data_IF_487457928402
#
_entry.id   IF_487457928402
#
_cell.length_a   1.000
_cell.length_b   1.000
_cell.length_c   1.000
_cell.angle_alpha   90.00
_cell.angle_beta   90.00
_cell.angle_gamma   90.00
#
_symmetry.space_group_name_H-M   'P 1'
#
loop_
_entity.id
_entity.type
_entity.pdbx_description
1 polymer ?
#
# COMPACT_ATOMS: atom_id res chain seq x y z
N UNK A 1 -21.51 33.31 13.00
CA UNK A 1 -22.10 31.53 12.25
C UNK A 1 -21.19 30.57 13.73
N UNK A 2 -22.13 29.58 13.56
CA UNK A 2 -21.52 28.61 14.65
C UNK A 2 -20.51 27.91 14.15
N UNK A 3 -20.11 27.99 15.38
CA UNK A 3 -18.09 27.35 14.69
C UNK A 3 -18.18 25.80 14.14
N UNK A 4 -17.99 26.27 12.93
CA UNK A 4 -18.04 24.75 11.76
C UNK A 4 -16.74 24.22 12.53
N UNK A 5 -17.18 23.07 13.46
CA UNK A 5 -15.88 22.33 14.21
C UNK A 5 -15.59 21.52 12.49
N UNK A 6 -13.93 21.71 12.49
CA UNK A 6 -13.32 20.97 11.79
C UNK A 6 -14.04 19.71 11.34
N UNK A 7 -13.73 19.48 10.09
CA UNK A 7 -14.64 18.11 9.74
C UNK A 7 -13.06 17.16 10.07
N UNK A 8 -12.23 17.71 9.92
CA UNK A 8 -11.05 16.47 9.88
C UNK A 8 -10.82 16.62 11.66
N UNK A 9 -10.76 15.78 12.24
CA UNK A 9 -9.92 15.59 13.59
C UNK A 9 -8.74 14.73 13.63
N UNK A 10 -8.24 15.43 14.62
CA UNK A 10 -7.03 13.77 15.16
C UNK A 10 -7.58 13.28 16.35
N UNK A 11 -7.33 11.82 16.41
CA UNK A 11 -7.63 10.82 17.29
C UNK A 11 -6.47 10.15 17.97
N UNK A 12 -5.81 10.54 19.26
CA UNK A 12 -4.69 9.89 19.68
C UNK A 12 -5.06 8.25 19.95
N UNK A 13 -4.01 7.94 19.60
CA UNK A 13 -4.06 6.53 19.71
C UNK A 13 -4.64 5.67 21.08
N UNK A 14 -5.67 5.28 20.78
CA UNK A 14 -6.27 4.57 21.95
C UNK A 14 -7.23 3.51 21.43
N UNK A 15 -7.82 2.54 22.23
CA UNK A 15 -8.78 1.43 21.93
C UNK A 15 -9.72 1.67 21.24
N UNK A 16 -10.50 2.72 21.77
CA UNK A 16 -11.68 3.97 21.09
C UNK A 16 -11.30 4.00 19.77
N UNK A 17 -9.92 4.93 19.87
CA UNK A 17 -9.52 5.29 18.24
C UNK A 17 -9.65 4.16 17.45
N UNK A 18 -8.86 3.14 17.44
CA UNK A 18 -9.06 2.03 16.61
C UNK A 18 -9.95 1.56 16.29
N UNK A 19 -10.99 1.47 17.32
CA UNK A 19 -12.66 1.42 16.72
C UNK A 19 -13.07 2.27 16.24
N UNK A 20 -13.26 3.31 16.12
CA UNK A 20 -13.67 4.17 15.81
C UNK A 20 -13.22 4.50 14.62
N UNK A 21 -11.82 4.35 13.82
CA UNK A 21 -11.63 4.55 12.86
C UNK A 21 -12.02 3.26 11.95
N UNK A 22 -12.17 1.97 12.56
CA UNK A 22 -12.67 0.79 11.66
C UNK A 22 -13.99 1.04 11.58
N UNK A 23 -14.80 1.57 12.07
CA UNK A 23 -16.05 1.82 12.01
C UNK A 23 -16.11 2.92 10.96
N UNK A 24 -15.37 3.61 10.28
CA UNK A 24 -15.68 4.68 9.93
C UNK A 24 -14.99 4.08 7.71
N UNK A 25 -13.86 3.43 8.65
CA UNK A 25 -13.71 2.54 7.41
C UNK A 25 -14.44 1.40 6.57
N UNK A 26 -15.46 1.20 7.53
CA UNK A 26 -16.69 0.32 6.82
C UNK A 26 -17.79 0.44 6.41
N UNK A 27 -17.81 2.31 6.97
CA UNK A 27 -18.77 3.03 6.11
C UNK A 27 -18.27 3.71 4.88
N UNK A 28 -17.11 3.28 4.49
CA UNK A 28 -16.09 3.78 3.40
C UNK A 28 -15.53 5.34 3.54
N UNK A 29 -15.22 5.43 4.75
CA UNK A 29 -14.77 7.10 5.28
C UNK A 29 -13.32 6.90 5.04
N UNK A 30 -12.63 8.27 5.26
CA UNK A 30 -11.25 8.19 5.15
C UNK A 30 -10.62 8.31 6.55
N UNK A 31 -9.75 7.50 6.63
CA UNK A 31 -8.59 7.54 7.81
C UNK A 31 -7.16 7.85 7.56
N UNK A 32 -6.69 8.58 7.98
CA UNK A 32 -5.04 8.60 7.77
C UNK A 32 -4.50 7.81 9.11
N UNK A 33 -3.73 7.02 8.86
CA UNK A 33 -2.87 5.79 9.46
C UNK A 33 -1.37 6.24 9.65
N UNK A 34 -0.41 5.90 10.92
CA UNK A 34 1.03 6.24 10.66
C UNK A 34 1.70 4.95 10.25
N UNK A 35 2.58 4.78 9.66
CA UNK A 35 2.99 3.69 8.70
C UNK A 35 4.62 3.97 9.48
N UNK A 36 5.69 3.29 9.17
CA UNK A 36 6.57 3.50 9.07
C UNK A 36 7.83 4.05 9.04
N UNK A 37 7.05 4.88 7.63
CA UNK A 37 7.66 5.33 6.56
C UNK A 37 7.11 7.11 6.61
N UNK A 38 5.78 7.12 6.38
CA UNK A 38 5.01 8.15 6.30
C UNK A 38 3.32 7.82 6.70
N UNK A 39 2.25 8.97 6.90
CA UNK A 39 0.90 9.21 7.82
C UNK A 39 0.60 8.36 5.84
N UNK A 40 -0.54 7.33 6.03
CA UNK A 40 -1.17 6.86 4.61
C UNK A 40 -2.37 7.22 5.14
N UNK A 41 -3.37 8.02 3.58
CA UNK A 41 -5.16 8.18 4.00
C UNK A 41 -5.37 6.92 2.98
N UNK A 42 -5.83 5.97 4.43
CA UNK A 42 -6.57 5.00 4.09
C UNK A 42 -8.24 4.85 3.55
N UNK A 43 -8.52 4.04 2.77
CA UNK A 43 -9.90 3.77 2.48
C UNK A 43 -10.10 2.38 2.48
N UNK A 44 -11.07 1.65 2.22
CA UNK A 44 -11.42 -0.10 2.10
C UNK A 44 -10.84 -0.15 0.85
N UNK A 45 -9.90 -0.71 0.24
CA UNK A 45 -9.44 -1.19 -1.07
C UNK A 45 -10.40 -2.15 -2.09
N UNK A 46 -11.54 -2.60 -1.20
CA UNK A 46 -12.36 -3.32 -1.74
C UNK A 46 -13.66 -2.56 -2.14
N UNK A 47 -13.59 -1.37 -1.86
CA UNK A 47 -14.44 -0.37 -2.43
C UNK A 47 -14.43 0.70 -3.14
N UNK A 48 -15.25 0.76 -3.90
CA UNK A 48 -14.58 1.23 -5.42
C UNK A 48 -14.86 3.23 -5.07
N UNK A 49 -16.13 3.47 -4.28
CA UNK A 49 -16.42 5.14 -3.56
C UNK A 49 -15.21 5.18 -3.01
N UNK A 50 -14.79 4.01 -1.85
CA UNK A 50 -14.27 4.86 -0.58
C UNK A 50 -12.98 4.63 -1.16
N UNK A 51 -12.86 4.48 -2.12
CA UNK A 51 -11.47 4.42 -2.81
C UNK A 51 -11.24 5.72 -4.04
N UNK A 52 -12.16 6.23 -4.74
CA UNK A 52 -12.61 6.94 -5.02
C UNK A 52 -12.36 8.64 -4.53
N UNK A 53 -12.94 8.56 -2.76
CA UNK A 53 -12.69 9.36 -2.20
C UNK A 53 -11.51 9.47 -1.67
N UNK A 54 -10.65 8.88 -1.74
CA UNK A 54 -8.66 9.16 -2.09
C UNK A 54 -7.85 9.95 -2.89
N UNK A 55 -8.70 9.94 -3.93
CA UNK A 55 -8.23 10.48 -5.31
C UNK A 55 -8.93 12.03 -5.43
N UNK A 56 -10.55 11.84 -4.97
CA UNK A 56 -11.07 13.99 -4.60
C UNK A 56 -10.12 14.33 -3.44
N UNK A 57 -10.01 13.50 -2.32
CA UNK A 57 -9.45 14.37 -1.53
C UNK A 57 -8.10 14.51 -1.51
N UNK A 58 -7.45 13.87 -2.14
CA UNK A 58 -5.99 14.66 -2.57
C UNK A 58 -5.77 15.23 -3.48
N UNK A 59 -6.86 15.36 -4.59
CA UNK A 59 -6.51 15.93 -6.07
C UNK A 59 -5.17 14.87 -6.37
N UNK A 60 -5.35 13.66 -6.70
CA UNK A 60 -4.40 12.70 -7.02
C UNK A 60 -5.53 12.38 -8.43
N UNK A 61 -4.52 12.81 -9.57
CA UNK A 61 -4.80 11.58 -10.49
C UNK A 61 -5.47 10.29 -10.74
N UNK A 62 -6.22 9.78 -11.52
CA UNK A 62 -6.90 8.50 -11.46
C UNK A 62 -5.41 7.61 -12.40
N UNK A 63 -4.69 8.00 -12.92
CA UNK A 63 -3.35 7.30 -13.46
C UNK A 63 -2.11 6.89 -12.60
N UNK A 64 -2.37 7.49 -11.42
CA UNK A 64 -1.75 6.90 -9.90
C UNK A 64 -1.66 5.79 -9.21
N UNK A 65 -1.62 4.71 -9.73
CA UNK A 65 -2.64 3.69 -8.56
C UNK A 65 -1.66 3.31 -7.33
N UNK A 66 -3.00 2.73 -6.52
CA UNK A 66 -3.11 3.02 -5.09
C UNK A 66 -2.24 1.64 -4.11
N UNK A 67 -1.22 1.43 -3.41
CA UNK A 67 -0.90 0.41 -2.61
C UNK A 67 -1.55 0.35 -1.78
N UNK A 68 -2.31 -1.01 -1.65
CA UNK A 68 -2.90 -1.83 -0.86
C UNK A 68 -2.91 -2.45 0.36
N UNK A 69 -2.50 -2.22 1.68
CA UNK A 69 -1.70 -2.69 2.74
C UNK A 69 -2.57 -3.49 3.70
N UNK A 70 -2.42 -4.62 4.04
CA UNK A 70 -2.46 -5.99 4.32
C UNK A 70 -2.09 -6.23 5.54
N UNK A 71 -2.24 -7.23 6.33
CA UNK A 71 -2.07 -7.71 7.71
C UNK A 71 -1.48 -8.89 7.62
N UNK A 72 -1.54 -9.45 6.94
CA UNK A 72 -1.00 -11.31 6.76
C UNK A 72 -0.69 -11.49 5.12
N UNK A 73 -0.14 -12.33 4.65
CA UNK A 73 0.40 -12.66 3.49
C UNK A 73 -0.87 -13.61 2.88
N UNK A 74 -1.38 -13.99 3.91
CA UNK A 74 -2.76 -14.81 3.45
C UNK A 74 -4.26 -13.84 2.92
N UNK A 75 -4.09 -12.26 3.72
CA UNK A 75 -4.80 -11.61 2.89
C UNK A 75 -4.44 -10.85 1.98
N UNK A 76 -3.10 -10.73 1.62
CA UNK A 76 -2.59 -10.67 0.40
C UNK A 76 -2.40 -11.30 -0.57
N UNK A 77 -2.59 -12.64 -0.58
CA UNK A 77 -3.15 -13.39 -1.42
C UNK A 77 -4.32 -14.12 -1.72
N UNK A 78 -5.23 -13.40 -1.17
CA UNK A 78 -6.27 -13.59 -1.85
C UNK A 78 -7.06 -12.30 -2.81
N UNK A 79 -6.29 -11.44 -2.96
CA UNK A 79 -6.36 -10.17 -3.51
C UNK A 79 -5.85 -10.01 -4.97
N UNK A 80 -5.08 -11.34 -5.02
CA UNK A 80 -4.09 -11.38 -6.24
C UNK A 80 -4.89 -12.37 -7.33
N UNK A 81 -5.32 -12.19 -8.71
CA UNK A 81 -5.98 -12.92 -9.51
C UNK A 81 -4.80 -14.55 -9.68
N UNK A 82 -5.59 -15.84 -9.20
CA UNK A 82 -4.66 -17.04 -9.47
C UNK A 82 -4.38 -17.69 -10.68
N UNK A 83 -5.19 -17.63 -11.48
CA UNK A 83 -5.70 -17.43 -12.77
C UNK A 83 -4.75 -16.94 -14.10
N UNK A 84 -4.09 -16.00 -13.15
CA UNK A 84 -3.70 -14.82 -14.40
C UNK A 84 -2.02 -14.62 -13.79
N UNK A 85 -1.86 -15.26 -12.54
CA UNK A 85 -0.12 -15.74 -11.66
C UNK A 85 -0.43 -16.77 -11.79
N UNK A 86 1.39 -17.04 -12.73
CA UNK A 86 1.84 -18.61 -12.32
C UNK A 86 2.12 -19.05 -10.84
N UNK A 87 2.25 -20.14 -11.08
CA UNK A 87 2.15 -20.68 -9.71
C UNK A 87 3.35 -20.32 -9.23
N UNK A 88 4.66 -20.29 -10.23
CA UNK A 88 6.13 -19.75 -9.80
C UNK A 88 5.92 -18.46 -9.00
N UNK A 89 5.52 -17.41 -9.58
CA UNK A 89 5.03 -16.10 -9.07
C UNK A 89 4.36 -15.94 -7.80
N UNK A 90 3.62 -16.91 -7.36
CA UNK A 90 2.86 -17.45 -5.97
C UNK A 90 4.25 -17.34 -4.98
N UNK A 91 4.90 -19.12 -5.49
CA UNK A 91 5.74 -19.31 -4.58
C UNK A 91 6.96 -18.26 -4.51
N UNK A 92 7.15 -17.46 -5.22
CA UNK A 92 8.43 -16.18 -4.76
C UNK A 92 7.66 -14.95 -3.94
N UNK A 93 6.41 -14.51 -4.29
CA UNK A 93 5.41 -13.96 -3.48
C UNK A 93 5.98 -14.14 -2.03
N UNK A 94 5.25 -15.53 -2.02
CA UNK A 94 5.53 -15.97 -0.51
C UNK A 94 6.59 -15.69 0.30
N UNK A 95 7.72 -16.11 -0.61
CA UNK A 95 9.12 -15.99 -0.21
C UNK A 95 9.86 -14.88 0.34
N UNK A 96 9.67 -13.90 -0.99
CA UNK A 96 9.60 -12.44 -0.55
C UNK A 96 9.27 -11.67 0.75
N UNK A 97 7.80 -11.65 0.57
CA UNK A 97 6.98 -11.58 1.77
C UNK A 97 6.86 -12.17 2.95
N UNK A 98 7.64 -13.01 3.62
CA UNK A 98 8.03 -14.30 4.41
C UNK A 98 9.64 -13.56 5.23
N UNK A 99 9.97 -13.15 3.91
CA UNK A 99 11.59 -12.58 4.35
C UNK A 99 11.31 -10.93 4.94
N UNK A 100 10.41 -10.00 4.00
CA UNK A 100 10.44 -9.12 3.96
C UNK A 100 9.06 -8.17 5.03
N UNK A 101 8.31 -8.95 5.36
CA UNK A 101 6.80 -8.51 5.79
C UNK A 101 6.63 -8.99 7.21
N UNK A 102 6.56 -8.04 7.88
CA UNK A 102 6.51 -6.28 8.53
C UNK A 102 7.46 -5.77 7.47
N UNK A 103 7.31 -4.93 6.35
CA UNK A 103 8.30 -3.47 6.09
C UNK A 103 8.24 -3.11 4.50
N UNK A 104 9.37 -2.53 4.40
CA UNK A 104 9.31 -1.71 3.16
C UNK A 104 9.64 -2.34 2.24
N UNK A 105 8.66 -3.59 1.69
CA UNK A 105 8.52 -3.89 0.65
C UNK A 105 7.12 -4.03 -0.35
N UNK A 106 6.92 -3.77 -1.17
CA UNK A 106 5.71 -3.45 -2.16
C UNK A 106 6.15 -4.69 -3.08
N UNK A 107 5.07 -5.41 -3.59
CA UNK A 107 5.20 -6.42 -4.56
C UNK A 107 3.96 -6.37 -5.26
N UNK A 108 3.91 -5.79 -6.45
CA UNK A 108 3.08 -5.92 -7.76
C UNK A 108 3.03 -7.04 -8.09
N UNK A 109 1.36 -7.47 -8.10
CA UNK A 109 1.02 -9.12 -9.08
C UNK A 109 -0.30 -8.19 -9.85
N UNK A 110 -0.69 -9.67 -10.82
CA UNK A 110 -2.16 -9.45 -11.01
C UNK A 110 -3.53 -9.42 -10.05
N UNK A 111 -4.36 -8.29 -9.97
CA UNK A 111 -5.28 -8.19 -9.31
C UNK A 111 -6.25 -8.95 -9.35
N UNK A 112 -7.04 -10.00 -8.38
CA UNK A 112 -8.15 -10.17 -8.61
C UNK A 112 -9.09 -8.87 -8.90
N UNK A 113 -9.78 -8.82 -9.62
CA UNK A 113 -10.50 -7.26 -10.15
C UNK A 113 -12.44 -7.72 -9.55
N UNK A 114 -12.42 -9.33 -9.26
CA UNK A 114 -13.65 -9.42 -8.28
C UNK A 114 -13.62 -8.42 -7.16
N UNK A 115 -12.58 -8.71 -6.70
CA UNK A 115 -12.23 -7.89 -4.94
C UNK A 115 -11.57 -6.27 -4.89
N UNK A 116 -10.68 -6.46 -6.02
CA UNK A 116 -9.76 -5.15 -6.24
C UNK A 116 -10.65 -4.09 -7.24
N UNK A 117 -11.21 -3.24 -7.45
CA UNK A 117 -11.92 -2.27 -8.16
C UNK A 117 -10.64 -1.93 -9.14
N UNK A 118 -10.98 -1.60 -10.29
CA UNK A 118 -9.86 -1.13 -11.42
C UNK A 118 -9.14 -0.02 -11.17
N UNK A 119 -10.07 0.89 -10.47
CA UNK A 119 -9.54 2.26 -9.68
C UNK A 119 -8.17 2.16 -9.34
N UNK A 120 -8.20 1.01 -8.29
CA UNK A 120 -6.97 1.06 -7.17
C UNK A 120 -5.63 0.60 -7.98
N UNK A 121 -5.82 -0.06 -9.41
CA UNK A 121 -5.07 -0.78 -10.28
C UNK A 121 -4.64 0.80 -11.26
N UNK A 122 -5.62 1.97 -11.36
CA UNK A 122 -5.36 2.60 -12.42
C UNK A 122 -5.73 2.28 -14.18
N UNK A 123 -6.86 1.27 -14.16
CA UNK A 123 -7.36 0.51 -15.05
C UNK A 123 -5.65 -0.62 -15.61
N UNK A 124 -4.78 -0.72 -15.20
CA UNK A 124 -3.92 -1.85 -15.57
C UNK A 124 -3.68 -2.96 -15.23
N UNK A 125 -4.89 -3.83 -14.08
CA UNK A 125 -4.73 -5.02 -13.69
C UNK A 125 -3.57 -5.28 -12.78
N UNK A 126 -2.90 -4.60 -12.27
CA UNK A 126 -2.07 -4.75 -11.32
C UNK A 126 -2.07 -4.32 -9.83
N UNK A 127 -2.40 -4.83 -8.73
CA UNK A 127 -2.12 -4.46 -7.59
C UNK A 127 -0.81 -4.10 -6.70
N UNK A 128 -0.43 -3.04 -6.21
CA UNK A 128 0.69 -3.19 -5.48
C UNK A 128 0.03 -3.31 -4.38
N UNK A 129 0.82 -4.42 -3.37
CA UNK A 129 0.59 -5.26 -2.08
C UNK A 129 1.93 -5.05 -0.68
N UNK A 130 1.61 -4.50 0.25
CA UNK A 130 2.33 -4.10 1.06
C UNK A 130 1.62 -5.00 2.88
N UNK A 131 2.37 -5.16 3.51
CA UNK A 131 2.55 -4.99 4.79
C UNK A 131 3.16 -4.24 5.63
N UNK A 132 2.39 -3.53 5.89
CA UNK A 132 3.62 -2.09 7.00
C UNK A 132 4.10 -2.43 8.16
N UNK A 133 5.50 -2.02 8.24
CA UNK A 133 6.03 -2.47 9.85
C UNK A 133 5.37 -1.30 10.59
N UNK A 134 4.43 -1.07 11.27
CA UNK A 134 3.72 -0.34 12.02
C UNK A 134 2.40 -0.93 12.84
N UNK A 135 3.40 -1.10 14.55
CA UNK A 135 2.07 -1.51 15.16
C UNK A 135 0.85 -1.27 15.49
N UNK A 136 1.14 0.08 15.11
CA UNK A 136 -0.73 0.78 15.05
C UNK A 136 -1.84 0.30 13.91
N UNK A 137 -0.90 0.58 12.74
CA UNK A 137 -1.47 0.32 11.21
C UNK A 137 -1.71 -1.30 10.91
N UNK A 138 -1.12 -1.91 11.53
CA UNK A 138 -1.01 -3.73 11.43
C UNK A 138 -2.16 -3.75 12.76
N UNK A 139 -2.75 -3.38 14.12
CA UNK A 139 -3.26 -3.42 14.58
C UNK A 139 -4.83 -2.75 14.01
N UNK A 140 -4.83 -2.07 13.22
CA UNK A 140 -6.04 -1.44 12.55
C UNK A 140 -5.93 -2.19 11.49
N UNK A 141 -5.34 -2.78 10.91
CA UNK A 141 -5.72 -3.61 9.90
C UNK A 141 -6.63 -5.30 10.18
N UNK A 142 -5.46 -6.01 11.11
CA UNK A 142 -6.37 -6.73 12.19
C UNK A 142 -7.92 -6.46 12.11
N UNK A 143 -7.78 -5.63 13.41
CA UNK A 143 -9.30 -5.14 13.80
C UNK A 143 -10.29 -5.36 13.02
N UNK A 144 -9.67 -4.29 11.48
CA UNK A 144 -10.84 -4.27 10.73
C UNK A 144 -11.43 -5.36 10.09
N UNK A 145 -10.27 -6.05 9.82
CA UNK A 145 -10.05 -7.01 8.79
C UNK A 145 -10.39 -6.63 7.69
N UNK A 146 -10.02 -5.47 7.17
CA UNK A 146 -10.08 -5.07 5.49
C UNK A 146 -8.33 -4.70 4.49
N UNK A 147 -8.48 -4.29 3.60
CA UNK A 147 -7.44 -4.52 3.11
C UNK A 147 -7.46 -2.39 2.96
N UNK A 148 -6.73 -2.07 2.87
CA UNK A 148 -6.56 -0.30 3.13
C UNK A 148 -5.89 0.24 2.11
N UNK A 149 -6.34 0.51 1.01
CA UNK A 149 -5.72 1.52 0.03
C UNK A 149 -4.56 2.91 0.56
N UNK A 150 -3.67 3.18 0.88
CA UNK A 150 -3.48 3.63 1.60
C UNK A 150 -2.13 4.48 0.72
N UNK A 151 -2.01 5.51 0.22
CA UNK A 151 -1.08 6.37 -0.72
C UNK A 151 -1.24 6.99 0.35
N UNK A 152 0.54 7.93 0.19
CA UNK A 152 0.70 9.23 1.50
C UNK A 152 -0.07 10.53 1.68
N UNK A 153 -0.70 10.61 3.54
CA UNK A 153 -1.70 11.42 4.04
C UNK A 153 -1.33 12.68 3.20
N UNK A 154 -1.35 13.04 2.13
CA UNK A 154 -1.13 14.40 1.43
C UNK A 154 -1.74 14.87 0.36
N UNK A 155 -2.06 16.69 0.22
CA UNK A 155 -2.58 16.80 -1.07
C UNK A 155 -1.69 16.70 -1.93
N UNK A 156 -1.87 16.05 -3.39
CA UNK A 156 -0.56 15.97 -4.56
C UNK A 156 -0.15 16.61 -4.68
N UNK A 157 1.06 16.47 -4.97
CA UNK A 157 2.30 17.47 -4.54
C UNK A 157 2.77 18.05 -4.09
N UNK A 158 2.01 18.24 -2.39
CA UNK A 158 2.66 18.19 -1.23
C UNK A 158 3.69 17.58 -0.77
N UNK A 159 4.66 17.45 -0.04
CA UNK A 159 5.63 17.30 1.05
C UNK A 159 4.46 16.04 1.75
N UNK A 160 5.33 15.01 1.42
CA UNK A 160 4.51 13.79 2.73
C UNK A 160 4.74 13.68 4.37
N UNK A 161 3.75 13.41 5.02
CA UNK A 161 3.42 13.83 6.28
C UNK A 161 4.21 12.54 7.31
N UNK A 162 4.92 12.93 7.73
CA UNK A 162 5.68 12.01 8.83
C UNK A 162 4.78 12.34 10.07
N UNK A 163 3.68 13.52 10.44
CA UNK A 163 3.09 13.08 11.89
C UNK A 163 1.94 13.71 11.36
N UNK A 164 1.13 13.50 12.53
CA UNK A 164 -0.93 13.80 12.37
C UNK A 164 -0.96 15.15 11.90
N UNK A 165 -0.25 16.24 12.78
CA UNK A 165 -0.18 17.45 12.74
C UNK A 165 -0.01 17.93 10.94
N UNK A 166 0.96 17.35 10.44
CA UNK A 166 1.09 17.48 8.71
C UNK A 166 -0.03 17.20 8.09
N UNK A 167 -1.00 16.31 8.04
CA UNK A 167 -1.76 15.51 7.93
C UNK A 167 -3.21 16.83 7.77
N UNK A 168 -3.42 17.30 9.18
CA UNK A 168 -4.15 18.06 9.47
C UNK A 168 -3.85 19.22 8.67
N UNK A 169 -3.00 20.29 8.29
CA UNK A 169 -2.32 20.99 7.81
C UNK A 169 -2.85 20.88 6.49
N UNK A 170 -2.85 19.51 5.71
CA UNK A 170 -3.01 19.29 4.27
C UNK A 170 -4.57 19.44 4.25
N UNK A 171 -5.84 18.78 5.34
CA UNK A 171 -7.30 18.44 4.41
C UNK A 171 -7.54 19.36 5.75
N UNK A 172 -7.32 19.60 6.75
CA UNK A 172 -8.81 20.21 7.49
C UNK A 172 -9.80 21.63 7.25
N UNK A 173 -9.42 22.21 6.38
CA UNK A 173 -10.27 23.15 5.15
C UNK A 173 -11.37 22.86 4.83
N UNK A 174 -11.29 21.57 4.35
CA UNK A 174 -12.24 20.90 2.82
C UNK A 174 -12.26 19.44 2.99
N UNK A 175 -11.90 18.80 3.82
CA UNK A 175 -11.56 17.33 3.72
C UNK A 175 -12.35 17.35 5.30
N UNK A 176 -12.98 15.84 4.89
CA UNK A 176 -13.20 15.21 6.30
C UNK A 176 -12.76 13.99 6.61
N UNK A 177 -11.46 14.00 7.28
CA UNK A 177 -10.52 13.05 7.27
C UNK A 177 -9.96 12.69 9.04
N UNK A 178 -10.56 11.61 9.64
CA UNK A 178 -10.25 11.02 10.95
C UNK A 178 -8.89 10.52 10.69
N UNK A 179 -7.92 11.21 11.59
CA UNK A 179 -6.12 10.93 11.43
C UNK A 179 -6.08 10.42 13.03
N UNK A 180 -5.22 9.22 12.50
CA UNK A 180 -5.09 8.08 14.46
C UNK A 180 -4.09 8.53 14.44
N UNK A 181 -3.59 9.47 15.33
CA UNK A 181 -2.16 9.61 15.93
C UNK A 181 -1.23 8.53 16.60
N UNK A 182 -0.29 8.15 16.15
CA UNK A 182 0.77 7.22 16.57
C UNK A 182 1.78 8.19 16.75
N UNK A 183 1.96 9.24 16.34
CA UNK A 183 3.17 10.20 17.21
C UNK A 183 3.92 10.14 15.54
N UNK A 184 5.44 10.52 15.85
CA UNK A 184 6.04 10.61 14.68
C UNK A 184 6.26 9.73 13.86
N UNK A 185 6.08 9.22 12.69
CA UNK A 185 6.68 8.15 11.67
C UNK A 185 8.44 8.37 11.44
N UNK A 186 9.09 6.96 11.78
CA UNK A 186 10.75 7.35 11.25
C UNK A 186 11.02 8.14 10.06
N UNK A 187 11.87 9.12 10.33
CA UNK A 187 12.36 9.60 8.58
C UNK A 187 13.36 8.39 7.97
N UNK A 188 12.49 7.71 7.00
CA UNK A 188 12.60 6.48 6.07
C UNK A 188 12.41 6.54 4.60
N UNK A 189 13.38 5.94 4.30
CA UNK A 189 13.04 5.88 2.93
C UNK A 189 11.78 5.01 2.56
N UNK A 190 11.64 5.53 1.70
CA UNK A 190 10.22 4.69 0.96
C UNK A 190 10.42 2.97 0.20
N UNK A 191 9.34 2.48 0.65
CA UNK A 191 9.21 0.86 -0.14
C UNK A 191 9.81 0.68 -1.07
N UNK A 192 10.82 -0.31 -0.78
CA UNK A 192 10.89 -0.78 -2.72
C UNK A 192 10.13 -1.35 -2.87
N UNK A 193 9.29 -1.41 -4.30
CA UNK A 193 8.47 -1.27 -5.36
C UNK A 193 8.65 -2.42 -6.37
N UNK A 194 8.73 -4.08 -6.31
CA UNK A 194 8.74 -4.83 -7.32
C UNK A 194 7.38 -5.14 -8.02
N UNK A 195 7.35 -5.17 -9.54
CA UNK A 195 6.86 -5.85 -10.18
C UNK A 195 7.13 -7.65 -10.67
N UNK A 196 6.15 -8.33 -10.17
CA UNK A 196 6.96 -9.86 -10.46
C UNK A 196 5.16 -9.89 -11.79
N UNK A 197 6.07 -10.34 -13.25
CA UNK A 197 4.82 -10.63 -14.21
C UNK A 197 5.22 -12.08 -14.55
N UNK A 198 4.57 -12.60 -15.52
CA UNK A 198 4.68 -14.13 -16.49
C UNK A 198 4.37 -13.13 -17.81
N UNK A 199 5.50 -13.28 -18.79
CA UNK A 199 4.86 -13.38 -20.04
C UNK A 199 4.64 -15.02 -20.80
N UNK A 200 3.48 -15.15 -20.68
CA UNK A 200 2.97 -16.13 -21.46
C UNK A 200 3.69 -16.59 -23.17
N UNK A 201 3.88 -15.26 -23.81
CA UNK A 201 4.71 -16.17 -25.16
C UNK A 201 6.00 -16.61 -25.04
N UNK A 202 6.43 -15.67 -24.16
CA UNK A 202 7.88 -16.28 -23.92
C UNK A 202 8.18 -17.30 -22.79
N UNK A 203 6.87 -17.35 -22.42
CA UNK A 203 7.23 -18.45 -21.34
C UNK A 203 7.99 -17.64 -20.11
N UNK A 204 8.45 -16.54 -19.57
CA UNK A 204 9.48 -15.91 -19.08
C UNK A 204 8.49 -15.13 -17.91
N UNK A 205 9.29 -15.62 -16.60
CA UNK A 205 9.13 -14.72 -15.47
C UNK A 205 10.26 -13.23 -15.65
N UNK A 206 9.88 -12.09 -15.05
CA UNK A 206 10.12 -11.54 -14.64
C UNK A 206 9.93 -10.84 -13.59
N UNK A 207 11.17 -10.04 -13.01
CA UNK A 207 11.19 -9.05 -11.61
C UNK A 207 11.52 -8.00 -11.87
N UNK A 208 10.86 -7.04 -11.99
CA UNK A 208 11.19 -5.98 -11.95
C UNK A 208 11.20 -4.97 -10.71
N UNK A 209 12.57 -4.30 -10.37
CA UNK A 209 12.41 -3.46 -9.38
C UNK A 209 11.99 -1.84 -10.26
N UNK A 210 11.01 -1.08 -9.23
CA UNK A 210 10.15 -0.11 -10.09
C UNK A 210 10.82 1.02 -9.24
N UNK A 211 10.83 0.99 -8.20
CA UNK A 211 11.23 1.70 -7.07
C UNK A 211 12.21 1.52 -6.22
N UNK A 212 13.24 2.17 -5.80
CA UNK A 212 14.47 1.65 -4.80
C UNK A 212 13.68 1.95 -3.42
N UNK A 213 14.39 1.63 -2.26
CA UNK A 213 13.50 1.80 -1.26
C UNK A 213 14.02 0.79 -0.02
N UNK A 214 13.62 0.78 0.98
CA UNK A 214 14.27 0.15 2.41
C UNK A 214 14.21 -1.22 1.99
N UNK A 215 14.17 -2.14 1.18
CA UNK A 215 15.24 -3.58 0.96
C UNK A 215 15.84 -3.32 -0.42
N UNK A 216 16.70 -3.55 -0.13
CA UNK A 216 18.16 -3.55 -1.10
C UNK A 216 17.81 -4.64 -2.29
N UNK A 217 18.26 -4.32 -3.48
CA UNK A 217 18.70 -5.62 -4.73
C UNK A 217 19.27 -6.57 -4.51
N UNK A 218 20.39 -6.53 -3.82
CA UNK A 218 21.07 -7.31 -3.12
C UNK A 218 20.30 -8.62 -2.45
N UNK A 219 19.53 -8.16 -1.15
CA UNK A 219 18.74 -8.38 -0.45
C UNK A 219 18.03 -9.52 -1.21
N UNK A 220 17.43 -9.07 -2.42
CA UNK A 220 16.24 -9.89 -3.05
C UNK A 220 16.49 -11.06 -3.82
N UNK A 221 17.77 -10.44 -4.48
CA UNK A 221 18.71 -11.89 -5.50
C UNK A 221 19.37 -12.58 -4.29
N UNK A 222 19.88 -12.43 -3.32
CA UNK A 222 20.63 -12.98 -2.15
C UNK A 222 18.96 -14.36 -1.96
N UNK A 223 17.95 -14.08 -1.67
CA UNK A 223 16.70 -14.96 -1.43
C UNK A 223 16.23 -15.56 -2.64
N UNK A 224 16.22 -14.88 -3.44
CA UNK A 224 16.14 -15.97 -4.96
C UNK A 224 16.72 -16.82 -5.50
N UNK A 225 18.59 -16.66 -4.76
CA UNK A 225 19.59 -17.61 -5.14
C UNK A 225 19.17 -18.66 -3.98
N UNK A 226 18.90 -18.36 -2.60
CA UNK A 226 19.12 -19.19 -1.63
C UNK A 226 17.52 -20.37 -1.68
N UNK A 227 16.45 -19.92 -2.55
CA UNK A 227 15.33 -20.72 -2.46
C UNK A 227 15.74 -21.30 -4.50
N UNK A 228 16.67 -21.14 -5.39
CA UNK A 228 16.90 -21.91 -6.43
C UNK A 228 15.99 -21.34 -7.40
N UNK A 229 15.49 -20.24 -7.12
CA UNK A 229 14.31 -19.86 -7.96
C UNK A 229 14.31 -19.06 -9.60
N UNK A 230 16.04 -18.59 -9.33
CA UNK A 230 16.49 -18.45 -10.86
C UNK A 230 16.57 -19.69 -11.38
N UNK A 231 17.02 -20.53 -10.67
CA UNK A 231 17.46 -22.28 -11.63
C UNK A 231 16.16 -22.87 -11.77
N UNK A 232 15.22 -22.80 -11.24
CA UNK A 232 13.86 -23.47 -11.15
C UNK A 232 12.98 -23.10 -11.98
N UNK A 233 12.76 -21.48 -12.01
CA UNK A 233 11.80 -20.94 -13.17
C UNK A 233 12.44 -20.15 -14.35
N UNK A 234 13.57 -19.90 -13.86
CA UNK A 234 14.38 -19.16 -15.71
C UNK A 234 13.62 -17.79 -15.48
N UNK A 235 14.00 -17.18 -13.85
CA UNK A 235 13.41 -15.53 -13.86
C UNK A 235 14.12 -14.50 -14.10
N UNK A 236 14.25 -13.76 -14.87
CA UNK A 236 14.76 -12.41 -15.36
C UNK A 236 14.73 -11.73 -14.36
N UNK A 237 15.96 -11.21 -13.75
CA UNK A 237 15.53 -9.89 -12.79
C UNK A 237 15.93 -8.39 -13.52
N UNK A 238 15.44 -7.66 -13.85
CA UNK A 238 15.83 -6.74 -14.67
C UNK A 238 15.16 -5.16 -13.37
N UNK A 239 16.12 -4.70 -13.46
CA UNK A 239 15.97 -3.32 -12.73
C UNK A 239 15.59 -2.10 -13.50
N UNK A 240 14.55 -1.29 -13.05
CA UNK A 240 13.87 -0.20 -14.55
C UNK A 240 14.27 1.16 -13.08
N UNK A 241 15.08 1.85 -13.78
CA UNK A 241 15.41 2.89 -12.41
C UNK A 241 14.64 4.26 -13.55
N UNK A 242 13.40 4.02 -12.51
CA UNK A 242 12.44 5.60 -13.12
C UNK A 242 13.21 6.63 -12.92
N UNK A 243 14.02 7.18 -13.54
CA UNK A 243 14.92 8.63 -13.46
C UNK A 243 13.89 9.08 -13.37
N UNK A 244 13.34 10.04 -12.08
CA UNK A 244 12.29 11.43 -11.18
C UNK A 244 13.39 12.59 -12.42
N UNK A 245 12.57 12.52 -13.18
CA UNK A 245 13.15 14.08 -13.88
C UNK A 245 12.79 14.68 -12.66
N UNK A 246 13.36 15.61 -11.94
CA UNK A 246 13.47 16.61 -10.89
C UNK A 246 12.69 17.57 -11.70
#
# INVERSE_FOLDING_TARGET
APDQQAKTRILPYSQQAIEECVHLLREGKLVAIPTETVYGLAANATDALACKSIFECKGRPLTDPLIVHVHSQEQALSLIDHDLNHPSLIEIFKALTSAFWPGALTVIMRANLDLIPSLVTAETGFVGLRMPNSKIALELLKVSGLPLAAPSANKFGHVSPSKAEHVYADFHKDSEVAILDGGSCGFGIESTVLKLNFDPLTSQLDMQVLRRGGVSEKGLLDLLISHDFIIKSKIKVTVTSKQHND
#
